data_IF_732229258885
#
_entry.id   IF_732229258885
#
_cell.length_a   1.000
_cell.length_b   1.000
_cell.length_c   1.000
_cell.angle_alpha   90.00
_cell.angle_beta   90.00
_cell.angle_gamma   90.00
#
_symmetry.space_group_name_H-M   'P 1'
#
loop_
_entity.id
_entity.type
_entity.pdbx_description
1 polymer ?
#
# COMPACT_ATOMS: atom_id res chain seq x y z
N UNK A 1 9.25 6.84 -1.81
CA UNK A 1 9.49 5.70 -1.27
C UNK A 1 7.75 4.95 -1.48
N UNK A 2 8.39 3.40 -2.07
CA UNK A 2 7.15 2.73 -2.05
C UNK A 2 6.68 2.05 -0.65
N UNK A 3 5.77 1.77 -0.27
CA UNK A 3 5.25 0.90 0.77
C UNK A 3 6.25 0.00 1.74
N UNK A 4 6.35 -0.66 0.48
CA UNK A 4 7.60 -1.54 0.94
C UNK A 4 8.77 -1.09 1.83
N UNK A 5 9.37 0.05 1.17
CA UNK A 5 10.44 0.53 1.17
C UNK A 5 10.59 1.08 2.87
N UNK A 6 8.92 1.96 3.17
CA UNK A 6 8.61 1.97 3.98
C UNK A 6 8.48 0.91 5.74
N UNK A 7 8.09 -0.19 4.94
CA UNK A 7 7.79 -1.27 5.90
C UNK A 7 9.22 -1.66 6.41
N UNK A 8 10.21 -1.60 5.50
CA UNK A 8 11.55 -2.09 5.66
C UNK A 8 12.58 -0.96 6.53
N UNK A 9 12.20 0.62 6.28
CA UNK A 9 12.58 1.57 7.38
C UNK A 9 12.39 1.62 8.42
N UNK A 10 10.81 0.88 8.59
CA UNK A 10 10.61 0.53 10.53
C UNK A 10 10.66 -0.50 10.82
N UNK A 11 11.30 -1.60 10.20
CA UNK A 11 11.56 -2.74 10.58
C UNK A 11 13.17 -2.77 11.45
N UNK A 12 13.94 -2.08 10.15
CA UNK A 12 15.25 -1.96 10.73
C UNK A 12 15.57 -0.66 11.73
N UNK A 13 14.45 0.37 12.00
CA UNK A 13 14.11 1.02 13.30
C UNK A 13 13.91 0.36 14.39
N UNK A 14 13.12 -0.99 14.03
CA UNK A 14 12.79 -1.80 15.12
C UNK A 14 13.96 -2.36 15.74
N UNK A 15 14.56 -2.97 14.73
CA UNK A 15 15.97 -3.39 15.23
C UNK A 15 17.21 -2.83 15.84
N UNK A 16 17.18 -1.43 15.33
CA UNK A 16 17.86 -0.42 15.98
C UNK A 16 17.50 -0.41 17.21
N UNK A 17 16.29 -0.55 17.62
CA UNK A 17 15.93 -0.22 19.15
C UNK A 17 16.33 -1.38 20.07
N UNK A 18 15.75 -2.62 19.44
CA UNK A 18 16.50 -4.29 20.00
C UNK A 18 18.30 -3.97 20.40
N UNK A 19 18.89 -3.38 19.01
CA UNK A 19 20.30 -3.55 19.60
C UNK A 19 20.54 -2.55 20.26
N UNK A 20 19.87 -1.68 20.55
CA UNK A 20 20.41 -0.61 21.27
C UNK A 20 20.22 -0.78 22.77
N UNK A 21 19.13 -1.73 23.08
CA UNK A 21 18.82 -2.28 24.47
C UNK A 21 19.87 -3.31 24.90
N UNK A 22 20.20 -3.99 23.77
CA UNK A 22 21.02 -5.57 24.31
C UNK A 22 22.44 -4.79 24.42
N UNK A 23 23.02 -4.07 23.28
CA UNK A 23 24.49 -3.76 23.29
C UNK A 23 25.05 -2.46 23.41
N UNK A 24 23.59 -1.86 23.73
CA UNK A 24 23.90 -0.33 24.07
C UNK A 24 24.18 0.95 23.18
N UNK A 25 23.90 0.58 21.48
CA UNK A 25 24.23 1.13 20.46
C UNK A 25 23.50 0.06 19.19
N UNK A 26 23.64 0.67 18.01
CA UNK A 26 23.25 -0.05 17.06
C UNK A 26 23.57 0.93 15.44
N UNK A 27 23.60 0.51 14.36
CA UNK A 27 23.91 1.32 13.38
C UNK A 27 22.50 1.15 12.18
N UNK A 28 22.12 2.57 12.03
CA UNK A 28 21.42 2.74 10.85
C UNK A 28 21.91 3.82 9.98
N UNK A 29 21.59 3.15 8.45
CA UNK A 29 21.87 3.90 7.76
C UNK A 29 23.65 4.34 7.66
N UNK A 30 24.27 3.24 7.97
CA UNK A 30 25.71 3.64 8.51
C UNK A 30 25.85 4.69 9.56
N UNK A 31 25.31 5.20 10.32
CA UNK A 31 25.44 5.94 11.33
C UNK A 31 25.35 4.96 12.36
N UNK A 32 25.92 5.60 13.80
CA UNK A 32 25.86 4.84 15.42
C UNK A 32 24.96 5.58 16.10
N UNK A 33 23.71 4.76 16.31
CA UNK A 33 23.04 5.61 17.26
C UNK A 33 23.42 4.46 18.78
N UNK A 34 22.79 5.56 20.12
CA UNK A 34 22.97 4.96 21.09
C UNK A 34 21.62 5.65 22.20
N UNK A 35 21.20 4.97 23.07
CA UNK A 35 20.14 5.13 24.20
C UNK A 35 19.89 6.86 24.23
N UNK A 36 20.96 8.11 24.15
CA UNK A 36 20.98 9.30 23.84
C UNK A 36 20.22 9.68 22.61
N UNK A 37 20.08 8.98 21.33
CA UNK A 37 19.68 9.34 20.31
C UNK A 37 17.94 8.56 20.54
N UNK A 38 17.69 8.00 21.34
CA UNK A 38 16.15 7.12 21.26
C UNK A 38 15.07 7.99 21.14
N UNK A 39 14.97 9.34 21.63
CA UNK A 39 14.12 9.94 21.09
C UNK A 39 13.73 10.47 19.41
N UNK A 40 15.24 10.55 18.95
CA UNK A 40 15.35 10.98 17.63
C UNK A 40 14.84 9.78 16.47
N UNK A 41 15.00 8.35 17.20
CA UNK A 41 14.77 6.94 16.42
C UNK A 41 12.93 7.09 16.71
N UNK A 42 12.87 7.39 17.93
CA UNK A 42 11.13 6.98 17.89
C UNK A 42 10.47 8.28 16.96
N UNK A 43 10.83 9.64 16.99
CA UNK A 43 10.47 10.07 15.83
C UNK A 43 10.36 9.82 14.72
N UNK A 44 11.38 9.46 13.90
CA UNK A 44 11.75 8.56 13.04
C UNK A 44 10.79 7.44 12.18
N UNK A 45 10.59 6.67 13.12
CA UNK A 45 9.48 5.69 13.39
C UNK A 45 8.17 6.23 13.18
N UNK A 46 8.38 6.90 13.97
CA UNK A 46 6.63 7.28 14.10
C UNK A 46 6.16 8.40 12.95
N UNK A 47 7.10 8.82 11.76
CA UNK A 47 7.34 9.49 10.38
C UNK A 47 7.35 8.67 10.06
N UNK A 48 7.64 7.58 9.62
CA UNK A 48 7.73 6.64 8.68
C UNK A 48 5.83 5.53 8.87
N UNK A 49 5.78 5.89 9.77
CA UNK A 49 4.32 4.94 9.62
C UNK A 49 3.26 6.43 9.74
N UNK A 50 3.22 7.09 9.70
CA UNK A 50 2.44 8.55 9.05
C UNK A 50 2.35 8.46 7.74
N UNK A 51 3.69 8.41 7.51
CA UNK A 51 3.78 8.61 6.09
C UNK A 51 3.53 7.37 5.27
N UNK A 52 3.39 5.88 5.89
CA UNK A 52 3.04 4.55 5.55
C UNK A 52 0.91 4.60 5.16
N UNK A 53 0.77 5.29 6.90
CA UNK A 53 -0.64 5.52 6.63
C UNK A 53 -0.86 6.64 5.87
N UNK A 54 -0.58 7.39 5.37
CA UNK A 54 -1.09 8.22 4.80
C UNK A 54 -1.21 7.99 2.78
N UNK A 55 -0.12 6.90 2.58
CA UNK A 55 0.09 6.15 1.27
C UNK A 55 -1.16 5.07 1.43
N UNK A 56 -1.22 4.49 2.60
CA UNK A 56 -2.62 3.66 2.62
C UNK A 56 -3.73 4.11 2.53
N UNK A 57 -3.76 5.22 3.30
CA UNK A 57 -5.29 5.86 3.40
C UNK A 57 -5.17 7.15 2.46
N UNK A 58 -4.57 6.98 1.01
CA UNK A 58 -5.11 8.06 0.09
C UNK A 58 -5.86 7.79 -0.41
N UNK A 59 -6.85 9.36 -0.15
CA UNK A 59 -8.12 8.71 -0.91
C UNK A 59 -7.73 8.68 -2.33
N UNK A 60 -8.68 7.37 -3.16
CA UNK A 60 -8.85 7.55 -4.15
C UNK A 60 -9.56 8.53 -4.81
N UNK A 61 -9.33 8.75 -5.99
CA UNK A 61 -9.25 10.44 -6.24
C UNK A 61 -10.11 9.93 -7.56
N UNK A 62 -11.19 10.86 -7.97
CA UNK A 62 -11.83 10.05 -9.93
C UNK A 62 -10.61 10.62 -10.54
N UNK A 63 -10.02 11.09 -11.10
CA UNK A 63 -8.59 11.05 -11.57
C UNK A 63 -7.56 10.40 -11.40
N UNK A 64 -7.75 9.08 -10.91
CA UNK A 64 -6.58 8.17 -10.23
C UNK A 64 -7.20 6.91 -10.70
N UNK A 65 -8.71 7.04 -10.47
CA UNK A 65 -9.37 5.85 -10.87
C UNK A 65 -9.84 6.17 -12.81
N UNK A 66 -9.43 7.17 -13.21
CA UNK A 66 -10.08 7.54 -14.49
C UNK A 66 -8.89 6.93 -15.50
N UNK A 67 -7.64 7.11 -14.37
CA UNK A 67 -6.03 6.90 -15.11
C UNK A 67 -6.12 5.30 -14.81
N UNK A 68 -6.54 4.45 -13.84
CA UNK A 68 -6.36 3.15 -13.97
C UNK A 68 -7.32 2.54 -14.90
N UNK A 69 -8.77 3.03 -15.19
CA UNK A 69 -9.92 2.66 -16.14
C UNK A 69 -8.89 2.74 -17.85
N UNK A 70 -8.15 3.73 -18.02
CA UNK A 70 -7.92 3.97 -19.27
C UNK A 70 -6.07 2.75 -19.06
N UNK A 71 -5.32 3.01 -18.15
CA UNK A 71 -4.44 1.77 -17.91
C UNK A 71 -4.98 0.24 -18.14
N UNK A 72 -6.15 -0.22 -17.77
CA UNK A 72 -7.05 -1.46 -17.70
C UNK A 72 -7.71 -2.06 -19.32
N UNK A 73 -7.63 -0.25 -20.00
CA UNK A 73 -7.86 -0.52 -21.69
C UNK A 73 -6.81 -0.83 -22.20
N UNK A 74 -5.95 0.08 -21.88
CA UNK A 74 -4.43 -0.51 -22.72
C UNK A 74 -3.98 -1.59 -22.48
N UNK A 75 -3.85 -2.23 -21.29
CA UNK A 75 -3.78 -3.41 -21.05
C UNK A 75 -4.26 -4.80 -21.76
N UNK A 76 -5.56 -4.32 -22.20
CA UNK A 76 -6.69 -5.43 -22.39
C UNK A 76 -6.64 -5.08 -23.98
N UNK A 77 -6.27 -4.27 -24.34
CA UNK A 77 -5.63 -4.03 -26.14
C UNK A 77 -4.27 -5.28 -26.38
N UNK A 78 -3.20 -4.73 -25.51
CA UNK A 78 -1.88 -5.66 -25.41
C UNK A 78 -2.36 -7.04 -25.27
N UNK A 79 -2.89 -7.33 -24.19
CA UNK A 79 -3.49 -8.97 -24.16
C UNK A 79 -3.93 -9.44 -25.42
N UNK A 80 -5.04 -8.46 -26.08
CA UNK A 80 -5.70 -9.37 -26.95
C UNK A 80 -4.56 -8.97 -28.47
N UNK A 81 -3.76 -8.21 -28.80
CA UNK A 81 -2.39 -8.37 -29.68
C UNK A 81 -1.46 -9.18 -29.25
N UNK A 82 -1.76 -9.88 -28.11
CA UNK A 82 -0.93 -11.06 -27.76
C UNK A 82 0.83 -10.39 -26.93
N UNK A 83 0.20 -9.91 -26.75
CA UNK A 83 1.54 -8.55 -26.03
C UNK A 83 1.50 -9.11 -24.40
N UNK A 84 2.82 -9.20 -23.96
CA UNK A 84 2.83 -8.83 -22.35
C UNK A 84 2.95 -7.47 -21.75
N UNK A 85 2.26 -7.07 -20.75
CA UNK A 85 2.28 -5.80 -20.27
C UNK A 85 2.62 -5.42 -18.89
N UNK A 86 3.71 -4.82 -18.30
CA UNK A 86 4.25 -4.58 -17.02
C UNK A 86 3.68 -3.41 -16.43
N UNK A 87 3.14 -3.56 -15.24
CA UNK A 87 2.60 -2.13 -14.77
C UNK A 87 2.77 -2.60 -13.04
N UNK A 88 3.77 -1.43 -12.68
CA UNK A 88 3.57 -1.79 -10.72
C UNK A 88 4.22 -2.65 -10.23
N UNK A 89 4.94 -3.46 -11.31
CA UNK A 89 5.98 -4.61 -10.60
C UNK A 89 5.25 -6.12 -10.99
N UNK A 90 3.53 -5.81 -11.52
CA UNK A 90 2.81 -7.02 -12.47
C UNK A 90 2.90 -7.03 -13.63
N UNK A 91 2.80 -8.25 -13.89
CA UNK A 91 3.64 -8.69 -15.40
C UNK A 91 1.85 -9.06 -16.03
N UNK A 92 1.50 -8.68 -16.31
CA UNK A 92 -0.20 -8.90 -17.12
C UNK A 92 0.17 -9.56 -18.26
N UNK A 93 -0.29 -10.73 -18.56
CA UNK A 93 -0.53 -11.94 -19.03
C UNK A 93 -2.05 -12.59 -19.87
N UNK A 94 -1.59 -12.89 -21.13
CA UNK A 94 -3.43 -13.25 -21.46
C UNK A 94 -4.11 -13.99 -20.55
N UNK A 95 -3.22 -15.30 -19.38
CA UNK A 95 -4.08 -15.71 -18.57
C UNK A 95 -4.68 -14.68 -17.06
N UNK A 96 -4.16 -13.27 -17.04
CA UNK A 96 -4.54 -12.27 -16.64
C UNK A 96 -5.45 -11.87 -17.20
N UNK A 97 -6.23 -11.61 -18.39
CA UNK A 97 -7.42 -11.01 -19.03
C UNK A 97 -8.50 -10.81 -17.99
N UNK A 98 -8.43 -11.84 -17.35
CA UNK A 98 -9.96 -11.92 -16.49
C UNK A 98 -9.91 -10.61 -14.99
N UNK A 99 -8.76 -10.99 -15.08
CA UNK A 99 -7.71 -10.07 -13.44
C UNK A 99 -7.95 -7.90 -13.66
N UNK A 100 -7.58 -8.06 -15.09
CA UNK A 100 -7.55 -7.24 -15.62
C UNK A 100 -9.24 -6.09 -15.85
N UNK A 101 -10.12 -7.23 -16.71
CA UNK A 101 -11.59 -7.14 -16.64
C UNK A 101 -12.00 -6.83 -15.30
N UNK A 102 -11.46 -7.53 -14.34
CA UNK A 102 -12.34 -7.14 -12.67
C UNK A 102 -11.31 -6.03 -11.97
N UNK A 103 -10.52 -5.26 -12.53
CA UNK A 103 -9.87 -4.55 -11.72
C UNK A 103 -10.81 -2.90 -13.13
N UNK A 104 -10.57 -3.62 -13.77
CA UNK A 104 -11.66 -2.43 -14.43
C UNK A 104 -12.78 -1.97 -14.17
N UNK A 105 -13.64 -2.45 -13.83
CA UNK A 105 -15.04 -2.88 -12.84
C UNK A 105 -14.79 -2.60 -11.87
N UNK A 106 -14.07 -2.65 -10.62
CA UNK A 106 -13.98 -2.39 -10.05
C UNK A 106 -13.27 -0.59 -9.75
N UNK A 107 -12.35 0.12 -10.36
CA UNK A 107 -12.72 1.09 -10.58
C UNK A 107 -13.77 1.90 -11.09
N UNK A 108 -14.26 1.80 -12.21
CA UNK A 108 -15.57 2.06 -12.64
C UNK A 108 -17.05 2.15 -11.68
N UNK A 109 -16.89 1.21 -10.76
CA UNK A 109 -17.34 1.19 -9.68
C UNK A 109 -16.94 2.24 -8.70
N UNK A 110 -16.28 2.31 -8.54
CA UNK A 110 -15.56 3.16 -7.35
C UNK A 110 -15.51 4.74 -8.08
N UNK A 111 -15.42 4.77 -9.01
CA UNK A 111 -15.52 6.42 -9.88
C UNK A 111 -17.05 6.89 -9.68
N UNK A 112 -17.99 5.97 -10.34
CA UNK A 112 -18.97 6.34 -9.93
C UNK A 112 -19.47 6.42 -8.15
N UNK A 113 -19.00 5.58 -8.01
CA UNK A 113 -19.31 5.65 -6.06
C UNK A 113 -19.07 7.12 -5.62
N UNK A 114 -17.58 7.39 -5.84
CA UNK A 114 -16.71 8.95 -5.84
C UNK A 114 -17.62 10.27 -6.48
N UNK A 115 -18.40 9.80 -7.56
CA UNK A 115 -18.77 10.77 -8.55
C UNK A 115 -20.04 11.36 -7.65
N UNK A 116 -20.80 10.28 -7.26
CA UNK A 116 -21.99 10.30 -6.28
C UNK A 116 -22.02 10.44 -4.68
N UNK A 117 -20.71 10.65 -4.11
CA UNK A 117 -20.01 11.03 -2.83
C UNK A 117 -20.86 10.12 -2.12
N UNK A 118 -21.04 9.04 -2.51
CA UNK A 118 -21.84 7.41 -1.84
C UNK A 118 -20.46 7.13 -0.50
N UNK A 119 -20.85 7.58 0.49
CA UNK A 119 -20.14 6.63 1.63
C UNK A 119 -19.53 5.08 1.48
N UNK A 120 -18.39 4.59 1.88
CA UNK A 120 -18.54 2.78 2.01
C UNK A 120 -19.44 2.85 3.20
N UNK A 121 -20.52 2.25 3.35
CA UNK A 121 -21.12 1.94 4.26
C UNK A 121 -20.32 0.92 5.47
N UNK A 122 -19.95 1.22 6.76
CA UNK A 122 -19.40 0.40 7.59
C UNK A 122 -19.84 -0.68 7.58
N UNK A 123 -19.36 -2.58 6.84
CA UNK A 123 -19.71 -3.66 6.96
C UNK A 123 -19.49 -3.76 8.06
N UNK A 124 -20.71 -3.93 9.24
CA UNK A 124 -20.61 -4.53 10.76
C UNK A 124 -20.96 -5.84 10.53
N UNK A 125 -19.77 -7.10 10.77
CA UNK A 125 -19.91 -8.10 10.67
C UNK A 125 -20.62 -8.30 11.82
N UNK A 126 -22.08 -8.84 12.54
CA UNK A 126 -22.38 -9.26 13.44
C UNK A 126 -22.09 -11.04 13.71
N UNK A 127 -21.36 -11.16 14.66
CA UNK A 127 -21.28 -12.37 15.07
C UNK A 127 -22.15 -12.91 15.96
N UNK A 128 -22.92 -13.74 15.68
CA UNK A 128 -23.73 -14.44 16.01
C UNK A 128 -22.66 -15.42 16.77
N UNK A 129 -22.75 -15.31 18.25
CA UNK A 129 -22.32 -15.95 19.14
C UNK A 129 -23.55 -17.08 19.34
N UNK A 130 -23.11 -18.54 19.50
CA UNK A 130 -24.25 -19.74 19.46
C UNK A 130 -23.41 -19.76 20.97
N UNK A 131 -24.08 -19.36 22.51
CA UNK A 131 -23.66 -19.88 23.31
C UNK A 131 -24.54 -21.14 23.31
N UNK A 132 -23.70 -22.18 23.46
CA UNK A 132 -24.41 -23.66 24.11
C UNK A 132 -24.79 -23.78 25.31
#
# INVERSE_FOLDING_TARGET
MTIRELEEKIRTLEELEENIIIDGYGFYEGKRYTKEHSSKIKELKELYKTRRSEQINKPLTIEECNRMIAFCIEAEEAVLAGQEYEYEDTRLTRANLSEIISLKEYYIREKHRLENGIKRGIKIWRAYGSND
#
